data_IF_045372917472
#
_entry.id   IF_045372917472
#
_cell.length_a   1.000
_cell.length_b   1.000
_cell.length_c   1.000
_cell.angle_alpha   90.00
_cell.angle_beta   90.00
_cell.angle_gamma   90.00
#
_symmetry.space_group_name_H-M   'P 1'
#
loop_
_entity.id
_entity.type
_entity.pdbx_description
1 polymer ?
#
# COMPACT_ATOMS: atom_id res chain seq x y z
N UNK A 1 -10.43 35.61 0.81
CA UNK A 1 -8.77 35.98 0.96
C UNK A 1 -7.65 34.95 0.67
N UNK A 2 -6.04 35.49 0.08
CA UNK A 2 -5.46 34.14 -0.48
C UNK A 2 -4.49 33.57 1.15
N UNK A 3 -4.33 32.21 1.43
CA UNK A 3 -4.18 31.94 2.57
C UNK A 3 -2.06 31.95 2.53
N UNK A 4 -1.64 31.57 3.55
CA UNK A 4 -0.18 31.81 3.34
C UNK A 4 0.08 31.01 3.05
N UNK A 5 1.24 31.00 1.64
CA UNK A 5 1.71 30.03 1.15
C UNK A 5 2.51 28.45 1.98
N UNK A 6 2.23 27.71 1.79
CA UNK A 6 2.48 26.73 2.50
C UNK A 6 4.03 26.78 3.04
N UNK A 7 5.33 27.09 1.60
CA UNK A 7 6.43 27.37 2.48
C UNK A 7 7.02 27.86 3.47
N UNK A 8 6.19 29.13 3.26
CA UNK A 8 5.79 30.37 3.78
C UNK A 8 5.87 29.69 5.52
N UNK A 9 4.63 28.70 5.50
CA UNK A 9 4.29 28.22 6.76
C UNK A 9 5.48 27.44 7.65
N UNK A 10 6.36 26.26 6.52
CA UNK A 10 7.26 25.88 7.07
C UNK A 10 8.06 26.46 7.42
N UNK A 11 9.18 27.66 6.84
CA UNK A 11 9.79 28.69 6.98
C UNK A 11 9.57 29.44 8.76
N UNK A 12 8.17 29.66 9.08
CA UNK A 12 8.28 30.07 9.95
C UNK A 12 7.85 28.74 11.58
N UNK A 13 7.46 27.70 11.08
CA UNK A 13 7.59 26.88 11.74
C UNK A 13 9.01 26.09 11.86
N UNK A 14 10.14 26.27 11.40
CA UNK A 14 11.30 26.45 11.89
C UNK A 14 11.91 27.51 12.42
N UNK A 15 11.61 28.47 12.49
CA UNK A 15 12.53 29.58 13.08
C UNK A 15 13.65 29.60 12.58
N UNK A 16 13.86 29.47 11.64
CA UNK A 16 15.23 29.27 10.96
C UNK A 16 16.17 30.74 10.57
N UNK A 17 15.65 31.90 10.43
CA UNK A 17 15.63 33.31 9.73
C UNK A 17 15.10 34.26 10.75
N UNK A 18 16.01 35.47 10.62
CA UNK A 18 15.62 36.72 11.09
C UNK A 18 14.53 36.99 11.00
N UNK A 19 12.99 37.33 12.10
CA UNK A 19 11.84 37.74 11.68
C UNK A 19 11.75 38.74 10.28
N UNK A 20 10.89 38.95 9.36
CA UNK A 20 10.56 39.85 8.64
C UNK A 20 9.25 40.38 8.84
N UNK A 21 8.77 41.26 8.15
CA UNK A 21 7.49 42.13 8.52
C UNK A 21 6.48 41.21 7.64
N UNK A 22 7.05 40.58 6.82
CA UNK A 22 5.87 39.54 5.78
C UNK A 22 5.97 38.24 7.01
N UNK A 23 7.09 38.34 8.15
CA UNK A 23 6.08 36.74 8.93
C UNK A 23 5.36 37.52 9.87
N UNK A 24 5.27 38.96 10.88
CA UNK A 24 4.28 38.81 11.11
C UNK A 24 3.12 39.29 10.41
N UNK A 25 2.92 39.90 9.26
CA UNK A 25 2.02 39.51 8.93
C UNK A 25 1.06 38.15 8.40
N UNK A 26 1.80 37.30 8.16
CA UNK A 26 1.84 35.55 8.27
C UNK A 26 0.98 35.03 9.29
N UNK A 27 1.48 35.44 10.65
CA UNK A 27 1.59 35.31 12.06
C UNK A 27 -0.12 36.20 11.98
N UNK A 28 0.13 37.08 11.59
CA UNK A 28 -1.28 37.43 11.90
C UNK A 28 -2.56 37.11 11.49
N UNK A 29 -1.96 36.53 9.96
CA UNK A 29 -3.33 35.90 9.05
C UNK A 29 -3.50 34.71 10.37
N UNK A 30 -2.15 33.70 10.36
CA UNK A 30 -2.57 32.59 10.94
C UNK A 30 -3.51 32.71 12.50
N UNK A 31 -3.33 33.81 13.12
CA UNK A 31 -3.87 34.10 14.43
C UNK A 31 -5.57 33.95 13.45
N UNK A 32 -6.08 34.84 12.80
CA UNK A 32 -7.50 35.09 12.25
C UNK A 32 -8.06 34.06 11.33
N UNK A 33 -7.00 32.92 11.22
CA UNK A 33 -7.95 31.73 10.15
C UNK A 33 -7.52 30.60 10.35
N UNK A 34 -8.61 29.94 10.53
CA UNK A 34 -8.76 28.54 11.03
C UNK A 34 -7.77 26.95 10.22
N UNK A 35 -7.78 27.43 9.26
CA UNK A 35 -7.17 26.44 8.32
C UNK A 35 -5.32 26.84 8.13
N UNK A 36 -5.14 28.08 7.81
CA UNK A 36 -3.78 28.13 8.18
C UNK A 36 -3.55 28.22 9.50
N UNK A 37 -4.13 28.29 10.40
CA UNK A 37 -3.72 28.02 12.18
C UNK A 37 -3.62 26.11 11.98
N UNK A 38 -3.98 25.50 12.16
CA UNK A 38 -4.20 24.14 11.91
C UNK A 38 -2.99 23.28 11.18
N UNK A 39 -2.95 23.70 10.21
CA UNK A 39 -1.57 24.12 9.12
C UNK A 39 0.05 23.90 9.77
N UNK A 40 0.00 25.37 10.68
CA UNK A 40 1.11 25.98 11.23
C UNK A 40 1.56 25.08 12.52
N UNK A 41 -0.44 24.52 13.13
CA UNK A 41 0.04 23.82 14.69
C UNK A 41 0.74 22.53 14.15
N UNK A 42 0.68 21.90 13.29
CA UNK A 42 0.74 20.61 12.70
C UNK A 42 2.25 20.38 12.31
N UNK A 43 3.05 21.45 11.48
CA UNK A 43 4.17 21.67 11.42
C UNK A 43 4.91 22.41 12.20
N UNK A 44 4.13 22.87 13.22
CA UNK A 44 5.26 23.23 14.65
C UNK A 44 4.86 22.09 15.32
N UNK A 45 4.13 20.99 15.43
CA UNK A 45 3.97 19.19 16.03
C UNK A 45 5.57 18.37 15.78
N UNK A 46 5.78 19.29 13.75
CA UNK A 46 6.69 18.13 13.64
C UNK A 46 8.31 18.45 13.81
N UNK A 47 8.08 20.05 13.52
CA UNK A 47 9.57 20.60 13.85
C UNK A 47 9.84 19.93 15.00
N UNK A 48 9.03 20.06 16.54
CA UNK A 48 9.03 19.66 17.56
C UNK A 48 9.52 18.43 17.89
N UNK A 49 8.80 17.04 17.35
CA UNK A 49 9.57 16.06 17.09
C UNK A 49 10.85 16.19 16.54
N UNK A 50 11.06 16.46 15.45
CA UNK A 50 12.59 16.31 14.70
C UNK A 50 13.52 16.50 15.65
N UNK A 51 12.71 17.80 16.35
CA UNK A 51 14.26 18.43 17.44
C UNK A 51 14.52 17.88 18.47
N UNK A 52 13.13 16.65 18.99
CA UNK A 52 13.78 15.98 20.01
C UNK A 52 14.05 14.66 20.00
N UNK A 53 14.00 13.94 18.51
CA UNK A 53 14.52 12.91 18.14
C UNK A 53 15.72 12.68 18.83
N UNK A 54 15.92 11.27 19.20
CA UNK A 54 17.47 10.82 19.89
C UNK A 54 17.32 9.48 18.58
N UNK A 55 19.34 9.92 18.71
CA UNK A 55 19.18 8.56 17.73
C UNK A 55 18.98 6.73 17.61
N UNK A 56 18.10 6.56 18.76
CA UNK A 56 17.13 5.53 19.02
C UNK A 56 15.52 5.74 17.86
N UNK A 57 15.77 6.86 17.74
CA UNK A 57 14.29 6.87 16.98
C UNK A 57 14.47 6.91 15.49
N UNK A 58 15.66 7.04 14.90
CA UNK A 58 16.24 6.88 13.90
C UNK A 58 16.18 6.08 12.66
N UNK A 59 15.72 5.57 12.08
CA UNK A 59 15.50 4.77 10.91
C UNK A 59 17.15 3.89 10.91
N UNK A 60 17.27 2.25 11.15
CA UNK A 60 18.71 1.86 11.22
C UNK A 60 19.27 2.40 9.84
N UNK A 61 20.60 2.75 10.16
CA UNK A 61 21.16 2.50 8.47
C UNK A 61 20.94 1.62 7.32
N UNK A 62 20.88 1.55 5.84
CA UNK A 62 19.97 0.96 5.29
C UNK A 62 21.92 0.43 5.04
N UNK A 63 21.98 -0.88 4.44
CA UNK A 63 23.29 -1.33 4.29
C UNK A 63 23.48 -1.43 2.94
N UNK A 64 24.71 -1.10 3.00
CA UNK A 64 25.51 -0.63 1.57
C UNK A 64 25.17 -0.76 0.39
N UNK A 65 24.95 -1.99 0.08
CA UNK A 65 24.55 -2.89 -1.08
C UNK A 65 23.32 -2.02 -1.92
N UNK A 66 22.31 -1.09 -0.54
CA UNK A 66 20.96 -0.44 -1.00
C UNK A 66 21.86 1.15 -1.35
N UNK A 67 22.65 1.81 -0.98
CA UNK A 67 22.77 3.06 -1.72
C UNK A 67 24.16 2.57 -2.44
N UNK A 68 24.96 1.90 -2.64
CA UNK A 68 25.41 1.35 -4.17
C UNK A 68 24.25 1.11 -5.24
N UNK A 69 23.59 -0.01 -5.02
CA UNK A 69 22.30 0.98 -6.16
C UNK A 69 21.77 2.11 -6.33
N UNK A 70 21.15 2.54 -5.34
CA UNK A 70 20.64 4.11 -5.69
C UNK A 70 21.39 4.75 -6.59
N UNK A 71 22.82 4.89 -6.00
CA UNK A 71 23.78 5.95 -7.36
C UNK A 71 24.33 5.26 -7.95
N UNK A 72 23.48 3.79 -8.51
CA UNK A 72 23.77 3.30 -9.74
C UNK A 72 22.81 3.78 -10.36
N UNK A 73 21.26 4.20 -9.69
CA UNK A 73 20.31 4.24 -10.50
C UNK A 73 19.95 5.70 -11.00
N UNK A 74 20.59 6.36 -10.02
CA UNK A 74 20.64 7.93 -9.90
C UNK A 74 21.21 8.58 -11.11
N UNK A 75 22.52 7.41 -11.42
CA UNK A 75 24.11 8.15 -12.38
C UNK A 75 23.73 7.44 -13.54
N UNK A 76 23.24 6.31 -13.41
CA UNK A 76 22.89 5.42 -14.91
C UNK A 76 21.79 6.33 -15.69
N UNK A 77 21.82 5.90 -16.97
CA UNK A 77 20.55 6.35 -18.01
C UNK A 77 19.46 5.62 -17.74
N UNK A 78 18.23 6.29 -17.82
CA UNK A 78 16.67 6.11 -17.10
C UNK A 78 16.45 4.24 -17.61
N UNK A 79 16.45 3.66 -16.87
CA UNK A 79 16.49 2.00 -17.36
C UNK A 79 14.96 2.22 -18.09
N UNK A 80 15.17 1.29 -19.04
CA UNK A 80 13.77 1.42 -20.49
C UNK A 80 12.47 0.25 -19.99
N UNK A 81 11.28 1.36 -20.05
CA UNK A 81 10.37 0.51 -19.24
C UNK A 81 10.39 -0.77 -19.35
N UNK A 82 9.87 -1.44 -17.71
CA UNK A 82 9.47 -2.51 -18.04
C UNK A 82 8.57 -3.34 -18.73
N UNK A 83 8.71 -4.29 -19.76
CA UNK A 83 7.47 -4.70 -20.89
C UNK A 83 6.22 -5.13 -19.25
N UNK A 84 5.03 -4.98 -19.87
CA UNK A 84 4.15 -5.31 -18.88
C UNK A 84 4.28 -7.06 -18.84
N UNK A 85 3.63 -7.43 -17.75
CA UNK A 85 3.66 -8.95 -17.24
C UNK A 85 3.37 -9.58 -18.44
N UNK A 86 3.81 -11.13 -18.70
CA UNK A 86 2.85 -11.65 -19.78
C UNK A 86 1.41 -12.02 -19.25
N UNK A 87 0.51 -11.80 -20.12
CA UNK A 87 -0.90 -12.13 -20.09
C UNK A 87 -0.86 -13.95 -19.71
N UNK A 88 -2.12 -14.29 -18.54
CA UNK A 88 -1.95 -15.54 -18.61
C UNK A 88 -3.18 -16.30 -19.01
N UNK A 89 -2.10 -17.05 -19.84
CA UNK A 89 -2.26 -18.03 -21.47
C UNK A 89 -4.11 -18.51 -20.93
N UNK A 90 -5.06 -18.36 -21.75
CA UNK A 90 -6.22 -18.32 -21.93
C UNK A 90 -6.64 -20.01 -22.18
N UNK A 91 -5.77 -20.87 -22.96
CA UNK A 91 -5.63 -22.15 -23.17
C UNK A 91 -5.32 -22.89 -21.68
N UNK A 92 -4.15 -22.53 -21.06
CA UNK A 92 -4.20 -23.51 -19.48
C UNK A 92 -5.67 -23.18 -18.93
N UNK A 93 -6.04 -21.64 -18.66
CA UNK A 93 -7.22 -21.90 -18.13
C UNK A 93 -8.66 -22.77 -18.41
N UNK A 94 -8.90 -22.96 -19.85
CA UNK A 94 -9.78 -23.57 -20.83
C UNK A 94 -9.48 -25.19 -19.85
N UNK A 95 -8.33 -25.29 -20.06
CA UNK A 95 -8.22 -26.99 -19.69
C UNK A 95 -8.39 -27.25 -18.76
N UNK A 96 -7.92 -26.57 -17.43
CA UNK A 96 -8.26 -26.71 -16.11
C UNK A 96 -9.49 -26.35 -15.60
N UNK A 97 -10.39 -25.47 -16.29
CA UNK A 97 -11.79 -25.54 -16.01
C UNK A 97 -12.77 -26.65 -16.59
N UNK A 98 -11.67 -27.67 -18.12
CA UNK A 98 -12.43 -28.94 -18.39
C UNK A 98 -12.24 -29.96 -17.59
N UNK A 99 -11.16 -30.36 -17.12
CA UNK A 99 -10.88 -31.08 -16.26
C UNK A 99 -11.31 -30.92 -14.27
N UNK A 100 -11.97 -29.99 -13.99
CA UNK A 100 -12.35 -29.73 -13.06
C UNK A 100 -13.93 -30.56 -13.30
N UNK A 101 -14.75 -30.05 -14.55
CA UNK A 101 -15.79 -30.14 -14.39
C UNK A 101 -16.25 -32.31 -14.70
N UNK A 102 -14.71 -32.38 -15.24
CA UNK A 102 -14.75 -33.96 -15.35
C UNK A 102 -14.55 -34.59 -14.28
N UNK A 103 -14.31 -34.03 -13.50
CA UNK A 103 -13.85 -34.65 -12.27
C UNK A 103 -15.30 -35.18 -11.37
N UNK A 104 -15.63 -33.10 -11.26
CA UNK A 104 -17.50 -33.14 -10.77
C UNK A 104 -18.26 -34.29 -11.29
N UNK A 105 -17.95 -34.40 -12.49
CA UNK A 105 -18.93 -35.40 -13.10
C UNK A 105 -18.53 -37.01 -13.08
N UNK A 106 -17.36 -36.94 -12.69
CA UNK A 106 -16.79 -38.27 -12.25
C UNK A 106 -17.50 -38.38 -10.52
N UNK A 107 -17.03 -37.91 -9.91
CA UNK A 107 -17.67 -37.53 -8.40
C UNK A 107 -19.52 -38.17 -8.16
N UNK A 108 -19.43 -37.52 -9.14
CA UNK A 108 -21.47 -37.52 -9.04
C UNK A 108 -22.01 -38.49 -10.17
N UNK A 109 -20.98 -38.84 -10.75
CA UNK A 109 -21.65 -40.27 -11.23
C UNK A 109 -21.31 -41.46 -10.42
N UNK A 110 -19.78 -41.74 -9.70
CA UNK A 110 -19.52 -42.38 -8.34
C UNK A 110 -20.78 -42.71 -7.43
N UNK A 111 -21.46 -41.59 -7.02
CA UNK A 111 -21.78 -41.15 -5.66
C UNK A 111 -23.49 -41.36 -6.31
N UNK A 112 -23.90 -41.91 -7.56
CA UNK A 112 -25.24 -42.54 -7.84
C UNK A 112 -25.31 -43.41 -8.05
N UNK A 113 -23.66 -44.04 -8.76
CA UNK A 113 -23.95 -45.74 -8.72
C UNK A 113 -23.58 -46.36 -7.28
N UNK A 114 -22.94 -46.00 -6.27
CA UNK A 114 -22.88 -46.54 -4.77
C UNK A 114 -24.39 -46.33 -4.46
N UNK A 115 -24.99 -45.41 -5.08
CA UNK A 115 -26.56 -44.98 -3.88
C UNK A 115 -27.41 -45.86 -4.77
N UNK A 116 -27.14 -46.25 -5.72
CA UNK A 116 -28.54 -47.11 -6.59
C UNK A 116 -28.27 -48.74 -6.10
N UNK A 117 -26.52 -49.29 -5.65
CA UNK A 117 -26.40 -50.74 -5.04
C UNK A 117 -26.55 -50.71 -3.67
N UNK A 118 -27.64 -49.74 -3.11
CA UNK A 118 -27.76 -50.07 -1.87
C UNK A 118 -29.35 -49.84 -1.80
N UNK A 119 -29.70 -50.00 -2.49
CA UNK A 119 -31.77 -50.59 -2.81
C UNK A 119 -31.80 -51.64 -3.29
N UNK A 120 -30.64 -52.31 -3.08
CA UNK A 120 -30.86 -53.82 -3.87
C UNK A 120 -30.78 -55.34 -2.78
N UNK A 121 -30.59 -55.20 -1.40
CA UNK A 121 -30.95 -56.12 0.03
C UNK A 121 -32.44 -56.88 -0.33
N UNK A 122 -32.52 -58.00 -0.65
CA UNK A 122 -33.33 -58.59 -0.63
C UNK A 122 -33.93 -59.39 0.96
N UNK A 123 -34.92 -58.69 1.34
CA UNK A 123 -35.33 -59.51 2.98
C UNK A 123 -34.62 -60.65 3.27
N UNK A 124 -33.88 -61.08 3.93
CA UNK A 124 -34.26 -62.80 4.33
C UNK A 124 -35.87 -62.82 4.96
N UNK A 125 -35.99 -63.82 4.51
CA UNK A 125 -37.15 -64.94 4.93
C UNK A 125 -37.09 -65.08 5.90
N UNK A 126 -38.25 -64.56 6.74
CA UNK A 126 -39.02 -65.08 8.22
C UNK A 126 -39.17 -66.41 7.96
N UNK A 127 -37.56 -67.47 8.99
CA UNK A 127 -38.24 -68.44 9.69
C UNK A 127 -36.62 -69.02 10.71
#
# INVERSE_FOLDING_TARGET
>A
MAHVEPAHLVELALRNATPTDADAEALRHVEQCARCRDEFRMLTRVVAAARTAQLVDLPTAPPERVWQRISRDVSGPPAPPRPPAPAPDPGKRVLLALLALAAAAGIAFAHRYLRQGAAGQPDPPDL
#
